data_IF_910049806361
#
_entry.id   IF_910049806361
#
_cell.length_a   1.000
_cell.length_b   1.000
_cell.length_c   1.000
_cell.angle_alpha   90.00
_cell.angle_beta   90.00
_cell.angle_gamma   90.00
#
_symmetry.space_group_name_H-M   'P 1'
#
loop_
_entity.id
_entity.type
_entity.pdbx_description
1 polymer ?
#
# COMPACT_ATOMS: atom_id res chain seq x y z
N UNK A 1 -8.82 19.96 23.52
CA UNK A 1 -8.78 19.58 22.18
C UNK A 1 -8.69 20.79 21.42
N UNK A 2 -8.54 20.77 19.96
CA UNK A 2 -8.51 21.76 19.54
C UNK A 2 -9.87 20.96 18.65
N UNK A 3 -10.93 21.76 18.47
CA UNK A 3 -12.35 21.49 18.02
C UNK A 3 -12.48 22.08 16.76
N UNK A 4 -11.74 22.33 15.79
CA UNK A 4 -11.77 23.02 14.57
C UNK A 4 -11.97 22.22 14.11
N UNK A 5 -12.98 23.08 12.65
CA UNK A 5 -13.38 22.27 11.48
C UNK A 5 -12.05 21.60 10.84
N UNK A 6 -10.84 21.96 10.58
CA UNK A 6 -9.91 21.80 10.37
C UNK A 6 -9.10 20.36 10.73
N UNK A 7 -9.62 19.98 11.71
CA UNK A 7 -9.24 18.81 12.55
C UNK A 7 -9.78 17.24 12.10
N UNK A 8 -10.95 17.76 11.54
CA UNK A 8 -12.28 16.95 11.20
C UNK A 8 -12.08 16.32 9.40
N UNK A 9 -10.72 17.50 8.84
CA UNK A 9 -10.40 16.67 7.75
C UNK A 9 -9.56 15.74 7.44
N UNK A 10 -10.16 14.90 6.49
CA UNK A 10 -8.78 13.92 5.87
C UNK A 10 -7.55 14.86 5.55
N UNK A 11 -6.75 14.23 5.67
CA UNK A 11 -5.11 14.72 4.64
C UNK A 11 -5.33 14.66 3.60
N UNK A 12 -4.05 15.26 2.92
CA UNK A 12 -4.50 15.54 1.42
C UNK A 12 -3.41 15.22 0.73
N UNK A 13 -3.16 14.98 -0.78
CA UNK A 13 -1.77 14.69 -1.11
C UNK A 13 -2.24 14.60 -2.41
N UNK A 14 -0.95 15.16 -3.00
CA UNK A 14 -1.22 15.43 -4.68
C UNK A 14 -0.48 14.68 -5.22
N UNK A 15 -0.87 13.80 -5.61
CA UNK A 15 0.13 12.50 -6.29
C UNK A 15 0.08 13.34 -8.52
N UNK A 16 1.46 13.20 -8.98
CA UNK A 16 1.37 13.59 -10.49
C UNK A 16 1.37 12.95 -11.19
N UNK A 17 1.67 12.92 -12.55
CA UNK A 17 1.15 12.26 -13.47
C UNK A 17 2.92 12.63 -13.83
N UNK A 18 3.47 10.91 -13.85
CA UNK A 18 4.56 10.18 -14.38
C UNK A 18 4.42 10.27 -15.79
N UNK A 19 5.70 11.31 -16.70
CA UNK A 19 6.13 10.89 -17.98
C UNK A 19 6.03 9.71 -18.49
N UNK A 20 6.83 9.04 -17.76
CA UNK A 20 7.05 7.30 -18.27
C UNK A 20 6.88 6.31 -17.16
N UNK A 21 6.96 4.89 -17.00
CA UNK A 21 6.29 4.21 -15.79
C UNK A 21 8.41 4.07 -15.23
N UNK A 22 8.20 4.06 -13.79
CA UNK A 22 9.32 4.22 -13.04
C UNK A 22 9.97 2.55 -12.90
N UNK A 23 10.91 2.31 -12.83
CA UNK A 23 11.94 1.24 -13.03
C UNK A 23 11.13 0.81 -11.48
N UNK A 24 10.18 -0.54 -11.36
CA UNK A 24 10.14 -0.96 -9.66
C UNK A 24 11.45 -1.80 -9.47
N UNK A 25 12.27 -1.70 -8.85
CA UNK A 25 13.41 -1.77 -7.84
C UNK A 25 13.70 -1.64 -6.20
N UNK A 26 12.52 -0.81 -5.83
CA UNK A 26 12.25 -1.02 -4.22
C UNK A 26 13.16 0.57 -3.76
N UNK A 27 13.71 0.83 -4.89
CA UNK A 27 14.64 2.02 -4.64
C UNK A 27 14.00 3.69 -4.81
N UNK A 28 13.78 4.51 -3.82
CA UNK A 28 13.01 5.90 -4.23
C UNK A 28 13.96 6.60 -4.01
N UNK A 29 15.37 6.56 -4.39
CA UNK A 29 16.16 7.68 -4.76
C UNK A 29 16.58 7.49 -6.59
N UNK A 30 15.60 7.18 -7.33
CA UNK A 30 16.06 7.02 -8.36
C UNK A 30 15.12 8.46 -9.17
N UNK A 31 15.38 8.73 -10.36
CA UNK A 31 14.86 10.19 -10.52
C UNK A 31 13.55 10.00 -11.02
N UNK A 32 12.80 9.58 -11.55
CA UNK A 32 11.48 9.06 -11.06
C UNK A 32 10.63 9.37 -10.23
N UNK A 33 11.59 9.25 -8.65
CA UNK A 33 10.79 9.74 -6.84
C UNK A 33 11.30 11.06 -6.80
N UNK A 34 12.86 11.34 -6.86
CA UNK A 34 12.96 12.59 -6.52
C UNK A 34 12.41 13.40 -6.37
N UNK A 35 11.97 13.98 -6.92
CA UNK A 35 10.38 15.12 -7.31
C UNK A 35 9.35 14.72 -6.31
N UNK A 36 9.65 13.60 -6.40
CA UNK A 36 7.45 13.22 -5.64
C UNK A 36 7.63 13.66 -4.05
N UNK A 37 6.63 14.53 -3.87
CA UNK A 37 6.85 15.11 -2.44
C UNK A 37 6.64 13.54 -1.38
N UNK A 38 6.94 13.92 -0.11
CA UNK A 38 6.98 12.64 1.02
C UNK A 38 5.50 13.09 1.46
N UNK A 39 4.76 12.60 1.82
CA UNK A 39 3.50 12.28 2.82
C UNK A 39 4.13 12.63 4.44
N UNK A 40 2.96 13.12 5.50
CA UNK A 40 3.35 13.34 6.53
C UNK A 40 3.70 11.79 7.03
N UNK A 41 4.47 11.50 8.27
CA UNK A 41 4.73 10.23 8.94
C UNK A 41 3.64 9.51 9.41
N UNK A 42 3.65 8.47 8.97
CA UNK A 42 2.30 7.93 9.64
C UNK A 42 2.14 7.98 11.24
N UNK A 43 0.82 7.70 11.53
CA UNK A 43 0.34 7.70 13.18
C UNK A 43 -0.13 6.54 13.05
N UNK A 44 -0.83 5.99 14.27
CA UNK A 44 -1.25 5.14 15.58
C UNK A 44 -2.79 5.29 14.45
N UNK A 45 -3.51 3.80 14.21
CA UNK A 45 -4.51 3.88 13.47
C UNK A 45 -5.56 4.58 14.68
N UNK A 46 -5.66 4.10 15.94
CA UNK A 46 -6.54 4.40 16.80
C UNK A 46 -6.03 5.64 17.43
N UNK A 47 -5.18 6.18 17.42
CA UNK A 47 -4.47 7.64 18.08
C UNK A 47 -3.81 8.55 17.34
N UNK A 48 -3.97 9.86 17.08
CA UNK A 48 -2.75 10.86 16.88
C UNK A 48 -1.31 10.52 17.27
N UNK A 49 -0.91 9.56 17.77
CA UNK A 49 0.58 9.16 18.59
C UNK A 49 1.42 8.73 16.78
N UNK A 50 2.31 9.69 17.14
CA UNK A 50 3.27 9.38 16.09
C UNK A 50 3.98 7.58 16.59
N UNK A 51 4.41 7.21 16.02
CA UNK A 51 5.00 5.72 16.70
C UNK A 51 6.61 5.84 16.49
N UNK A 52 6.87 5.05 17.40
CA UNK A 52 8.71 5.26 16.91
C UNK A 52 9.41 4.76 15.98
N UNK A 53 8.63 4.30 14.84
CA UNK A 53 9.24 3.42 13.73
C UNK A 53 8.56 4.40 12.78
N UNK A 54 9.66 5.35 11.80
CA UNK A 54 8.38 6.19 10.89
C UNK A 54 8.12 5.49 9.82
N UNK A 55 7.50 5.42 9.34
CA UNK A 55 6.85 5.29 8.19
C UNK A 55 6.37 6.18 7.27
N UNK A 56 6.62 6.59 6.03
CA UNK A 56 6.07 7.41 5.03
C UNK A 56 6.20 7.10 3.67
N UNK A 57 5.02 7.70 2.57
CA UNK A 57 4.63 7.60 1.47
C UNK A 57 5.08 8.59 0.43
N UNK A 58 5.10 8.06 -1.10
CA UNK A 58 5.17 8.79 -2.31
C UNK A 58 3.90 8.73 -2.96
N UNK A 59 3.29 9.03 -3.83
CA UNK A 59 2.15 8.65 -4.78
C UNK A 59 2.39 9.30 -5.66
N UNK A 60 2.33 8.64 -7.01
CA UNK A 60 2.14 9.40 -8.57
C UNK A 60 1.44 8.41 -9.40
N UNK A 61 1.02 8.64 -10.50
CA UNK A 61 0.25 8.14 -11.24
C UNK A 61 -0.02 8.03 -12.60
N UNK A 62 0.37 6.79 -13.61
CA UNK A 62 -0.35 7.22 -14.91
C UNK A 62 -1.31 6.89 -15.52
N UNK A 63 -1.81 6.67 -16.61
CA UNK A 63 -2.97 5.97 -17.57
C UNK A 63 -3.39 4.89 -16.92
N UNK A 64 -2.19 4.04 -16.21
CA UNK A 64 -2.83 2.68 -16.09
C UNK A 64 -2.76 2.50 -14.87
N UNK A 65 -1.51 3.10 -13.89
CA UNK A 65 -1.37 2.54 -12.32
C UNK A 65 -1.37 4.05 -11.90
N UNK A 66 -1.64 3.42 -10.47
CA UNK A 66 -1.22 4.02 -9.62
C UNK A 66 -0.38 3.93 -8.72
N UNK A 67 0.87 4.70 -8.45
CA UNK A 67 2.46 4.32 -7.81
C UNK A 67 2.26 4.61 -6.85
N UNK A 68 2.96 3.97 -5.60
CA UNK A 68 2.78 4.28 -4.40
C UNK A 68 4.74 3.45 -3.89
N UNK A 69 4.95 4.54 -3.34
CA UNK A 69 6.73 4.47 -2.96
C UNK A 69 6.27 4.67 -1.44
N UNK A 70 7.06 4.08 -0.70
CA UNK A 70 7.32 3.65 0.66
C UNK A 70 8.45 3.35 1.60
N UNK A 71 8.87 4.30 2.63
CA UNK A 71 10.00 4.17 3.49
C UNK A 71 9.28 3.67 4.78
N UNK A 72 9.73 2.73 5.32
CA UNK A 72 9.56 2.45 6.34
C UNK A 72 10.90 1.80 7.41
N UNK A 73 10.88 2.49 8.38
CA UNK A 73 11.94 2.06 9.72
C UNK A 73 11.54 0.80 10.28
N UNK A 74 12.18 -0.16 10.34
CA UNK A 74 12.62 -1.39 10.89
C UNK A 74 13.95 -1.72 10.93
N UNK A 75 13.68 -1.87 13.07
CA UNK A 75 15.44 -2.43 13.33
C UNK A 75 15.71 -3.84 13.25
N UNK A 76 14.78 -4.34 12.68
CA UNK A 76 15.51 -6.23 12.77
C UNK A 76 14.29 -6.25 11.83
N UNK A 77 14.76 -6.45 10.60
CA UNK A 77 13.89 -6.99 9.17
C UNK A 77 13.64 -8.33 9.39
N UNK A 78 12.23 -8.45 9.41
CA UNK A 78 11.66 -10.01 9.42
C UNK A 78 10.34 -10.33 8.67
N UNK A 79 10.49 -11.61 8.14
CA UNK A 79 9.51 -11.70 7.15
C UNK A 79 9.62 -13.04 6.71
N UNK A 80 8.75 -14.09 6.87
CA UNK A 80 8.63 -15.93 6.83
C UNK A 80 7.69 -15.97 5.70
N UNK A 81 6.65 -15.37 4.84
CA UNK A 81 6.02 -15.69 3.75
C UNK A 81 6.61 -14.90 2.76
N UNK A 82 5.99 -15.78 1.61
CA UNK A 82 6.88 -15.86 0.25
C UNK A 82 6.16 -15.62 -0.85
N UNK A 83 5.08 -16.65 -0.55
CA UNK A 83 4.22 -16.62 -1.68
C UNK A 83 3.16 -15.36 -1.98
N UNK A 84 2.47 -15.32 -3.18
CA UNK A 84 1.66 -14.16 -3.35
C UNK A 84 0.49 -15.17 -3.07
N UNK A 85 -0.20 -14.32 -2.15
CA UNK A 85 -1.93 -14.74 -1.68
C UNK A 85 -1.77 -15.55 -0.54
N UNK A 86 -0.95 -15.33 0.21
CA UNK A 86 -0.47 -15.62 1.49
C UNK A 86 -1.15 -14.54 2.97
N UNK A 87 -1.59 -15.28 3.15
CA UNK A 87 -2.07 -13.95 4.40
C UNK A 87 -0.94 -13.26 5.32
N UNK A 88 -1.00 -11.94 4.84
CA UNK A 88 0.30 -11.49 4.91
C UNK A 88 0.55 -10.59 6.16
N UNK A 89 -0.42 -9.98 7.02
CA UNK A 89 -0.36 -9.65 8.17
C UNK A 89 0.22 -10.55 9.43
N UNK A 90 1.07 -11.64 9.31
CA UNK A 90 1.58 -12.68 9.88
C UNK A 90 2.95 -12.20 10.11
N UNK A 91 2.93 -11.07 9.03
CA UNK A 91 4.78 -10.72 8.92
C UNK A 91 4.65 -9.25 9.33
N UNK A 92 5.92 -8.64 9.24
CA UNK A 92 6.47 -6.92 8.81
C UNK A 92 5.84 -6.80 7.81
N UNK A 93 4.21 -5.98 7.76
CA UNK A 93 3.65 -5.76 6.40
C UNK A 93 3.34 -4.32 6.37
N UNK A 94 3.34 -3.91 5.05
CA UNK A 94 3.04 -2.52 4.43
C UNK A 94 1.42 -2.76 3.61
N UNK A 95 0.48 -2.16 4.01
CA UNK A 95 -0.37 -2.04 2.96
C UNK A 95 -0.71 -1.08 2.75
N UNK A 96 -1.87 -1.09 1.55
CA UNK A 96 -2.64 0.30 0.91
C UNK A 96 -3.86 -0.31 0.46
N UNK A 97 -4.80 0.86 1.01
CA UNK A 97 -6.39 0.95 0.95
C UNK A 97 -6.42 1.74 -0.07
N UNK A 98 -7.70 1.53 -0.98
CA UNK A 98 -8.03 2.46 -2.06
C UNK A 98 -9.82 2.71 -2.30
N UNK A 99 -10.03 2.96 -1.52
CA UNK A 99 -11.59 3.87 -2.38
C UNK A 99 -11.99 4.39 -3.67
N UNK A 100 -11.89 3.94 -4.45
CA UNK A 100 -11.09 4.60 -6.15
C UNK A 100 -12.53 5.83 -6.67
N UNK A 101 -13.73 5.11 -6.26
CA UNK A 101 -14.93 5.99 -6.49
C UNK A 101 -15.68 6.52 -5.12
N UNK A 102 -14.77 6.03 -4.30
CA UNK A 102 -15.38 7.05 -2.48
C UNK A 102 -16.92 6.70 -2.25
N UNK A 103 -17.12 5.54 -2.29
CA UNK A 103 -18.15 5.01 -2.26
C UNK A 103 -18.54 4.01 -0.81
N UNK A 104 -17.29 3.61 -0.16
CA UNK A 104 -17.31 3.00 1.07
C UNK A 104 -17.27 1.74 0.73
N UNK A 105 -17.58 1.07 -0.51
CA UNK A 105 -17.87 -0.29 -0.48
C UNK A 105 -17.03 -0.90 -1.87
N UNK A 106 -16.35 -1.68 -2.19
CA UNK A 106 -15.52 -2.22 -2.63
C UNK A 106 -14.27 -2.21 -2.68
N UNK A 107 -13.97 -1.55 -1.45
CA UNK A 107 -12.37 -0.89 -1.90
C UNK A 107 -11.03 -1.76 -1.86
N UNK A 108 -10.36 -1.94 -2.38
CA UNK A 108 -9.27 -2.32 -2.47
C UNK A 108 -8.28 -2.79 -1.30
N UNK A 109 -7.64 -3.32 -1.00
CA UNK A 109 -6.75 -3.65 -0.31
C UNK A 109 -5.29 -4.35 -0.43
N UNK A 110 -4.48 -4.09 -0.59
CA UNK A 110 -2.96 -4.68 -1.04
C UNK A 110 -2.00 -4.39 -0.02
N UNK A 111 -1.17 -5.84 0.91
CA UNK A 111 -0.28 -6.13 1.74
C UNK A 111 0.43 -6.42 0.89
N UNK A 112 1.96 -5.93 1.30
CA UNK A 112 3.17 -7.13 0.69
C UNK A 112 4.43 -7.19 2.19
N UNK A 113 4.84 -7.79 2.29
CA UNK A 113 6.19 -7.72 3.47
C UNK A 113 7.74 -7.81 2.64
N UNK A 114 8.58 -7.76 3.35
CA UNK A 114 9.66 -7.52 3.33
C UNK A 114 10.49 -8.59 1.81
N UNK A 115 9.95 -9.70 1.69
CA UNK A 115 9.87 -11.19 0.77
C UNK A 115 9.47 -10.40 -0.69
N UNK A 116 8.73 -9.08 -0.91
CA UNK A 116 8.25 -8.85 -1.35
C UNK A 116 6.90 -10.01 -2.16
N UNK A 117 6.68 -10.82 -1.04
CA UNK A 117 5.87 -11.66 -1.30
C UNK A 117 3.76 -10.44 -1.01
N UNK A 118 2.71 -10.89 -1.74
CA UNK A 118 1.91 -9.93 -2.13
C UNK A 118 0.53 -10.70 -1.51
N UNK A 119 -0.35 -9.85 -1.46
CA UNK A 119 -1.71 -10.13 -1.06
C UNK A 119 -2.79 -9.21 -1.80
N UNK A 120 -3.50 -9.47 -2.22
CA UNK A 120 -4.70 -8.08 -3.05
C UNK A 120 -6.00 -9.01 -2.87
N UNK A 121 -7.05 -7.82 -2.30
CA UNK A 121 -8.85 -8.06 -1.76
C UNK A 121 -8.91 -7.04 -2.17
N UNK A 122 -10.53 -7.45 -2.01
CA UNK A 122 -11.48 -6.36 -2.05
C UNK A 122 -12.39 -6.39 -0.54
N UNK A 123 -12.45 -5.33 -0.01
CA UNK A 123 -13.20 -5.42 0.74
C UNK A 123 -14.92 -4.77 0.66
N UNK A 124 -16.01 -6.03 0.68
CA UNK A 124 -17.12 -5.12 0.22
C UNK A 124 -17.68 -3.75 1.15
N UNK A 125 -17.49 -3.68 1.78
CA UNK A 125 -17.58 -2.37 2.97
C UNK A 125 -16.79 -2.43 3.74
N UNK A 126 -16.96 -1.94 5.18
CA UNK A 126 -16.19 -1.37 6.36
C UNK A 126 -16.97 -3.00 7.52
N UNK A 127 -15.53 -3.12 8.07
CA UNK A 127 -16.14 -4.71 8.82
C UNK A 127 -17.05 -4.01 9.92
N UNK A 128 -17.00 -2.84 10.19
CA UNK A 128 -18.12 -2.41 11.75
C UNK A 128 -19.35 -2.01 10.96
N UNK A 129 -19.53 -2.17 9.26
CA UNK A 129 -20.89 -2.45 8.74
C UNK A 129 -21.41 -3.56 8.24
N UNK A 130 -20.82 -4.79 8.55
CA UNK A 130 -20.93 -5.94 8.21
C UNK A 130 -20.20 -6.77 7.17
N UNK A 131 -19.11 -5.70 6.79
CA UNK A 131 -18.31 -6.05 5.67
C UNK A 131 -17.32 -7.30 5.82
N UNK A 132 -16.68 -7.50 4.42
CA UNK A 132 -15.95 -9.14 4.60
C UNK A 132 -14.77 -8.46 3.18
N UNK A 133 -13.63 -9.36 3.58
CA UNK A 133 -13.16 -10.02 2.65
C UNK A 133 -13.21 -10.76 1.31
N UNK A 134 -13.28 -10.38 0.26
CA UNK A 134 -13.44 -11.03 -0.79
C UNK A 134 -11.79 -11.41 -1.65
N UNK A 135 -11.16 -12.56 -1.42
CA UNK A 135 -9.73 -12.76 -1.89
C UNK A 135 -9.74 -13.99 -2.17
N UNK A 136 -8.46 -14.69 -2.95
CA UNK A 136 -8.77 -15.79 -3.37
C UNK A 136 -8.62 -16.94 -1.88
N UNK A 137 -8.48 -16.22 -0.86
CA UNK A 137 -8.56 -17.60 0.43
C UNK A 137 -9.90 -17.87 0.88
N UNK A 138 -10.97 -16.88 0.53
CA UNK A 138 -12.46 -16.67 1.27
C UNK A 138 -13.65 -16.49 -0.27
N UNK A 139 -12.91 -16.80 -1.16
CA UNK A 139 -13.87 -16.76 -2.68
C UNK A 139 -12.76 -17.56 -3.75
N UNK A 140 -12.59 -18.86 -3.64
CA UNK A 140 -11.63 -19.44 -4.44
C UNK A 140 -11.24 -19.48 -5.75
N UNK A 141 -12.70 -19.22 -6.80
CA UNK A 141 -13.31 -19.14 -8.07
C UNK A 141 -14.16 -18.49 -8.23
N UNK A 142 -14.24 -17.75 -9.05
CA UNK A 142 -13.22 -16.58 -9.37
C UNK A 142 -12.98 -16.34 -8.72
N UNK A 143 -11.69 -15.62 -7.77
CA UNK A 143 -10.90 -15.02 -6.97
C UNK A 143 -10.70 -13.50 -7.48
N UNK A 144 -10.84 -12.56 -6.55
CA UNK A 144 -10.54 -11.67 -6.55
C UNK A 144 -8.60 -11.17 -6.66
N UNK A 145 -7.77 -10.99 -7.78
CA UNK A 145 -6.44 -11.00 -7.95
C UNK A 145 -6.07 -10.14 -8.81
N UNK A 146 -5.71 -8.77 -8.67
CA UNK A 146 -4.99 -7.75 -9.46
C UNK A 146 -3.71 -7.98 -10.11
N UNK A 147 -3.20 -9.53 -10.10
CA UNK A 147 -1.86 -10.09 -11.20
C UNK A 147 -2.91 -10.76 -12.27
N UNK A 148 -1.89 -10.50 -13.21
CA UNK A 148 -1.34 -9.50 -13.88
C UNK A 148 -2.72 -8.17 -13.88
N UNK A 149 -2.00 -7.01 -14.03
CA UNK A 149 -0.60 -6.37 -14.37
C UNK A 149 -0.50 -6.01 -13.35
N UNK A 150 -0.27 -6.08 -11.67
CA UNK A 150 -0.03 -5.59 -10.45
C UNK A 150 1.46 -5.91 -10.46
N UNK A 151 2.01 -4.78 -9.98
CA UNK A 151 3.56 -5.27 -9.70
C UNK A 151 4.24 -4.23 -8.56
N UNK A 152 5.02 -5.30 -7.78
CA UNK A 152 6.17 -4.77 -6.59
C UNK A 152 7.47 -4.59 -6.54
N UNK A 153 7.68 -3.87 -5.67
CA UNK A 153 9.36 -4.13 -5.75
C UNK A 153 9.72 -3.92 -3.83
N UNK A 154 10.76 -4.43 -3.03
CA UNK A 154 11.30 -4.10 -2.39
C UNK A 154 12.64 -4.09 -2.17
N UNK A 155 13.42 -3.08 -1.96
CA UNK A 155 14.76 -2.30 -1.23
C UNK A 155 14.90 -2.56 -0.12
N UNK A 156 15.88 -3.50 0.89
CA UNK A 156 16.32 -3.53 2.44
C UNK A 156 17.53 -2.95 2.54
N UNK A 157 17.19 -2.22 3.29
CA UNK A 157 18.71 -1.83 4.26
C UNK A 157 18.76 -2.45 5.81
N UNK A 158 19.49 -3.69 5.30
CA UNK A 158 19.75 -4.68 6.37
C UNK A 158 19.86 -5.75 5.73
N UNK A 159 19.84 -7.20 6.62
CA UNK A 159 19.56 -8.44 6.83
C UNK A 159 18.60 -8.86 7.49
N UNK A 160 17.63 -9.38 6.00
CA UNK A 160 16.26 -10.19 6.32
C UNK A 160 16.45 -11.04 7.19
N UNK A 161 15.71 -11.57 8.01
CA UNK A 161 15.42 -12.75 9.31
C UNK A 161 16.87 -12.86 10.31
N UNK A 162 17.74 -11.80 10.94
CA UNK A 162 19.20 -12.08 10.96
C UNK A 162 18.86 -11.22 12.26
N UNK A 163 18.39 -11.98 13.42
CA UNK A 163 18.07 -11.31 14.75
C UNK A 163 19.14 -10.79 15.73
N UNK A 164 20.36 -11.91 15.64
CA UNK A 164 21.65 -11.65 15.86
C UNK A 164 22.86 -10.53 15.03
N UNK A 165 22.17 -10.11 13.81
CA UNK A 165 23.08 -9.12 13.41
C UNK A 165 23.10 -7.89 13.90
N UNK A 166 23.77 -6.49 13.74
CA UNK A 166 24.00 -5.57 13.89
C UNK A 166 21.81 -5.15 13.52
N UNK A 167 21.47 -3.88 14.24
CA UNK A 167 20.51 -3.28 13.80
C UNK A 167 20.00 -2.94 12.41
N UNK A 168 18.97 -3.15 11.91
CA UNK A 168 18.85 -2.92 10.29
C UNK A 168 18.19 -0.92 10.19
N UNK A 169 18.44 -0.66 9.03
CA UNK A 169 17.67 0.66 9.10
C UNK A 169 16.21 0.57 8.17
N UNK A 170 15.51 -0.48 7.94
CA UNK A 170 14.46 -0.43 7.25
C UNK A 170 14.27 -1.24 5.66
N UNK A 171 12.92 -0.47 5.27
CA UNK A 171 13.08 -0.77 3.59
C UNK A 171 12.66 -0.30 2.76
N UNK A 172 12.12 -0.30 1.68
CA UNK A 172 11.54 0.71 1.37
C UNK A 172 10.74 0.06 0.23
N UNK A 173 9.56 0.10 -1.03
CA UNK A 173 8.69 -0.58 -1.31
C UNK A 173 8.57 0.08 -2.46
N UNK A 174 8.33 -0.07 -3.49
CA UNK A 174 7.03 0.50 -5.09
C UNK A 174 6.58 -0.73 -5.50
N UNK A 175 5.04 0.03 -5.41
CA UNK A 175 3.98 -0.91 -6.11
C UNK A 175 3.03 -0.24 -7.14
N UNK A 176 3.06 -0.68 -8.24
CA UNK A 176 2.15 -0.05 -9.31
C UNK A 176 0.69 -1.14 -8.96
N UNK A 177 -0.20 -0.54 -8.90
CA UNK A 177 -1.83 -0.95 -8.79
C UNK A 177 -2.49 -0.47 -9.58
N UNK A 178 -2.72 -1.52 -10.59
CA UNK A 178 -3.69 -1.32 -12.14
C UNK A 178 -4.74 -0.25 -11.67
N UNK A 179 -4.96 0.97 -12.25
CA UNK A 179 -6.43 1.66 -11.75
C UNK A 179 -7.72 0.58 -12.34
N UNK A 180 -7.65 -0.24 -13.19
CA UNK A 180 -8.79 -0.78 -13.74
C UNK A 180 -8.87 -2.25 -12.61
N UNK A 181 -8.13 -2.35 -12.28
CA UNK A 181 -7.83 -3.52 -10.91
C UNK A 181 -8.74 -2.57 -9.46
N UNK A 182 -8.02 -1.60 -9.19
CA UNK A 182 -8.83 -0.59 -8.17
C UNK A 182 -10.06 -0.04 -8.61
N UNK A 183 -10.69 -0.17 -9.36
CA UNK A 183 -12.16 0.15 -10.19
C UNK A 183 -12.90 -0.93 -10.43
N UNK A 184 -12.52 -2.16 -10.15
CA UNK A 184 -13.15 -4.04 -10.43
C UNK A 184 -14.22 -3.60 -9.07
N UNK A 185 -15.33 -4.11 -9.70
CA UNK A 185 -16.42 -4.54 -8.73
C UNK A 185 -17.06 -2.88 -8.34
N UNK A 186 -16.80 -1.21 -8.80
CA UNK A 186 -17.23 -0.36 -8.49
C UNK A 186 -18.24 0.33 -9.62
N UNK A 187 -19.22 0.64 -9.37
CA UNK A 187 -20.20 1.28 -9.80
C UNK A 187 -19.49 2.26 -10.78
N UNK A 188 -19.72 2.18 -11.91
CA UNK A 188 -19.68 3.07 -12.80
C UNK A 188 -18.19 3.28 -12.99
N UNK A 189 -17.93 1.85 -13.03
CA UNK A 189 -16.23 1.60 -13.84
C UNK A 189 -15.83 2.12 -14.74
N UNK A 190 -16.17 2.65 -15.69
CA UNK A 190 -16.08 3.30 -16.95
C UNK A 190 -15.73 4.69 -16.71
N UNK A 191 -16.00 5.73 -15.61
CA UNK A 191 -15.21 6.53 -15.05
C UNK A 191 -14.12 6.40 -14.60
N UNK A 192 -12.91 7.00 -14.74
CA UNK A 192 -11.86 7.57 -14.30
C UNK A 192 -11.64 7.71 -12.96
N UNK A 193 -10.97 6.77 -12.02
CA UNK A 193 -10.92 7.12 -10.57
C UNK A 193 -11.00 8.70 -10.32
N UNK A 194 -11.56 9.47 -9.00
CA UNK A 194 -11.64 10.41 -8.81
C UNK A 194 -10.70 11.16 -7.84
#
# INVERSE_FOLDING_TARGET
MDCSFAALRPREYVAHKFAAPPHLDGNLREAAWEHVPWTSDFVDISTPTLPWLHTRAKLAWDDRFLYVGAELEDPQLWATLRRHDEVIFHDNDFEIFVDANATTHGYKEFEMNAYNATWDLMLSRPYGDGGGEISCRVSPAPCFDMQPPLASAVQLNGSLNQPAGPPDGGWSVEVALPLDGLMAHNAGADTAPR
#
